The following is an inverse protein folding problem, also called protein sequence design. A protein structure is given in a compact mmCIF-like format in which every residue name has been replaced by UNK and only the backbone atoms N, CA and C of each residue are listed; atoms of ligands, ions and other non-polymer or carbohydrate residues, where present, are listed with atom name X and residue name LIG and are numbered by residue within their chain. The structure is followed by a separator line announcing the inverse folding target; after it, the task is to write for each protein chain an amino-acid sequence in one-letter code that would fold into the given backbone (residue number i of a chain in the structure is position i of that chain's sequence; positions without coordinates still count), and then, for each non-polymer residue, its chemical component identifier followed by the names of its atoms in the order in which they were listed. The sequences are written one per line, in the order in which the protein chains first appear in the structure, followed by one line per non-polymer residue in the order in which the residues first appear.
data_IF_558608752435
#
_entry.id   IF_558608752435
#
_cell.length_a   1.000
_cell.length_b   1.000
_cell.length_c   1.000
_cell.angle_alpha   90.00
_cell.angle_beta   90.00
_cell.angle_gamma   90.00
#
_symmetry.space_group_name_H-M   'P 1'
#
loop_
_entity.id
_entity.type
_entity.pdbx_description
1 polymer ?
#
# COMPACT_ATOMS: atom_id res chain seq x y z
N UNK A 1 -7.41 25.69 15.05
CA UNK A 1 -5.55 25.57 13.93
C UNK A 1 -4.39 25.88 13.93
N UNK A 2 -4.23 26.25 15.59
CA UNK A 2 -2.86 26.28 15.65
C UNK A 2 -1.99 24.89 16.00
N UNK A 3 -2.77 24.45 17.04
CA UNK A 3 -2.00 22.84 16.83
C UNK A 3 -1.18 22.49 16.00
N UNK A 4 -1.65 22.52 14.55
CA UNK A 4 -1.00 22.15 13.25
C UNK A 4 0.49 22.13 12.87
N UNK A 5 0.80 24.03 13.07
CA UNK A 5 2.10 24.54 13.29
C UNK A 5 2.82 23.85 13.76
N UNK A 6 2.96 23.78 15.42
CA UNK A 6 4.00 23.23 15.82
C UNK A 6 4.56 21.75 15.42
N UNK A 7 3.41 20.48 15.00
CA UNK A 7 3.90 19.90 14.65
C UNK A 7 4.62 19.85 13.24
N UNK A 8 4.00 20.50 12.40
CA UNK A 8 4.84 20.55 11.69
C UNK A 8 6.24 21.03 11.14
N UNK A 9 6.33 22.29 12.05
CA UNK A 9 7.67 22.90 12.82
C UNK A 9 8.46 21.85 13.15
N UNK A 10 8.23 20.99 14.04
CA UNK A 10 8.91 19.59 14.79
C UNK A 10 9.14 19.01 13.92
N UNK A 11 8.69 18.69 12.66
CA UNK A 11 8.51 17.43 12.03
C UNK A 11 9.97 18.01 10.81
N UNK A 12 9.87 19.37 10.50
CA UNK A 12 10.48 20.25 9.55
C UNK A 12 12.15 20.32 10.63
N UNK A 13 12.46 20.57 11.33
CA UNK A 13 13.37 20.94 12.33
C UNK A 13 13.73 19.50 12.39
N UNK A 14 13.21 18.25 12.67
CA UNK A 14 13.88 17.02 12.46
C UNK A 14 14.32 16.47 11.13
N UNK A 15 12.86 17.32 10.38
CA UNK A 15 13.98 16.44 8.98
C UNK A 15 15.50 17.49 8.51
N UNK A 16 15.21 18.38 8.87
CA UNK A 16 16.58 18.96 8.99
C UNK A 16 17.79 18.52 9.49
N UNK A 17 17.33 18.75 11.03
CA UNK A 17 18.34 17.64 11.40
C UNK A 17 19.03 16.41 10.85
N UNK A 18 18.31 15.73 10.10
CA UNK A 18 19.05 14.45 9.79
C UNK A 18 19.35 14.74 8.14
N UNK A 19 18.91 15.64 8.01
CA UNK A 19 19.76 15.81 6.41
C UNK A 19 20.98 16.49 6.70
N UNK A 20 21.43 17.28 7.87
CA UNK A 20 22.77 17.59 8.51
C UNK A 20 23.77 16.72 8.75
N UNK A 21 23.33 16.07 9.31
CA UNK A 21 24.02 14.49 9.80
C UNK A 21 24.55 13.91 8.50
N UNK A 22 23.82 13.61 7.62
CA UNK A 22 24.11 13.02 6.34
C UNK A 22 24.92 13.74 5.70
N UNK A 23 25.03 14.92 5.55
CA UNK A 23 25.47 15.85 5.03
C UNK A 23 27.36 16.10 5.39
N UNK A 24 27.42 15.98 6.94
CA UNK A 24 28.74 15.58 6.87
C UNK A 24 29.26 14.69 7.70
N UNK A 25 28.09 13.45 7.26
CA UNK A 25 28.66 11.94 6.97
C UNK A 25 29.22 11.65 5.54
N UNK A 26 28.61 12.49 4.58
CA UNK A 26 28.50 12.43 3.41
C UNK A 26 30.63 12.07 2.34
N UNK A 27 31.28 13.03 3.47
CA UNK A 27 32.56 13.16 3.15
C UNK A 27 33.69 12.12 3.47
N UNK A 28 33.10 11.38 4.10
CA UNK A 28 33.62 9.97 4.59
C UNK A 28 33.78 9.41 3.71
N UNK A 29 33.16 9.16 2.48
CA UNK A 29 32.71 8.32 1.67
C UNK A 29 33.86 8.44 0.69
N UNK A 30 34.81 9.48 0.83
CA UNK A 30 36.03 10.13 0.51
C UNK A 30 37.20 9.56 0.57
N UNK A 31 36.83 8.91 1.70
CA UNK A 31 37.60 8.86 2.83
C UNK A 31 38.11 7.29 2.65
N UNK A 32 39.80 6.92 2.41
CA UNK A 32 40.34 5.53 1.69
C UNK A 32 39.88 4.39 2.80
N UNK A 33 40.16 4.60 4.01
CA UNK A 33 40.33 3.45 4.84
C UNK A 33 39.29 3.61 5.86
N UNK A 34 38.45 4.22 5.70
CA UNK A 34 36.83 4.52 6.21
C UNK A 34 35.58 4.07 5.13
N UNK A 35 35.96 4.01 3.99
CA UNK A 35 35.17 3.88 3.17
C UNK A 35 33.87 2.57 3.02
N UNK A 36 34.64 1.19 3.39
CA UNK A 36 34.03 0.08 3.62
C UNK A 36 32.75 0.11 4.97
N UNK A 37 33.62 0.82 5.64
CA UNK A 37 33.17 0.70 7.15
C UNK A 37 31.63 1.74 7.05
N UNK A 38 31.61 3.02 6.05
CA UNK A 38 30.89 3.90 5.53
C UNK A 38 29.47 3.42 4.90
N UNK A 39 29.80 2.60 3.52
CA UNK A 39 29.15 1.35 2.89
C UNK A 39 28.46 0.42 3.75
N UNK A 40 29.02 0.65 4.47
CA UNK A 40 28.25 -0.68 5.76
C UNK A 40 27.64 -0.43 6.74
N UNK A 41 27.55 0.87 7.29
CA UNK A 41 26.63 1.74 8.01
C UNK A 41 25.67 1.84 6.94
N UNK A 42 25.46 3.00 5.93
CA UNK A 42 24.62 3.14 4.70
C UNK A 42 23.83 1.83 4.64
N UNK A 43 24.02 0.85 4.08
CA UNK A 43 23.47 -0.65 3.79
C UNK A 43 22.69 -0.65 5.16
N UNK A 44 23.25 -1.19 6.14
CA UNK A 44 22.11 -1.24 7.12
C UNK A 44 21.56 -0.10 7.35
N UNK A 45 21.12 1.13 7.32
CA UNK A 45 20.29 2.13 7.61
C UNK A 45 19.51 1.70 6.19
N UNK A 46 19.55 1.76 5.44
CA UNK A 46 18.82 1.46 3.68
C UNK A 46 18.23 -0.34 3.70
N UNK A 47 18.24 -0.91 4.88
CA UNK A 47 17.44 -2.46 4.60
C UNK A 47 16.04 -1.99 4.94
N UNK A 48 15.26 -1.26 5.63
CA UNK A 48 14.14 -0.51 5.73
C UNK A 48 14.05 0.46 4.88
N UNK A 49 14.66 1.39 4.35
CA UNK A 49 14.84 2.55 3.53
C UNK A 49 14.39 2.56 2.17
N UNK A 50 13.71 3.40 1.77
CA UNK A 50 13.76 4.16 0.05
C UNK A 50 14.77 5.35 0.21
N UNK A 51 14.75 5.94 0.95
CA UNK A 51 15.56 7.45 0.82
C UNK A 51 16.17 7.51 2.11
N UNK A 52 17.29 8.48 2.45
CA UNK A 52 17.88 8.28 3.50
C UNK A 52 17.24 9.45 4.49
N UNK A 53 16.20 10.33 4.18
CA UNK A 53 15.81 10.97 5.21
C UNK A 53 14.04 11.16 4.23
N UNK A 54 12.90 10.96 4.97
CA UNK A 54 11.78 11.26 4.88
C UNK A 54 10.92 9.89 4.06
N UNK A 55 10.52 10.37 2.90
CA UNK A 55 9.66 10.01 1.65
C UNK A 55 10.07 10.09 0.39
N UNK A 56 11.00 10.95 -0.02
CA UNK A 56 11.25 11.61 -1.08
C UNK A 56 12.43 12.10 -1.23
N UNK A 57 13.13 11.80 -2.54
CA UNK A 57 14.77 12.11 -2.93
C UNK A 57 14.99 13.90 -2.40
N UNK A 58 16.08 13.64 -1.37
CA UNK A 58 16.84 14.60 -0.65
C UNK A 58 18.14 14.83 -0.67
N UNK A 59 18.25 16.35 -0.14
CA UNK A 59 19.65 16.63 -0.24
C UNK A 59 20.67 15.51 0.45
N UNK A 60 20.49 14.93 1.36
CA UNK A 60 20.89 13.96 1.74
C UNK A 60 21.29 12.65 0.89
N UNK A 61 20.23 12.27 0.58
CA UNK A 61 20.31 11.39 -0.27
C UNK A 61 21.50 11.70 -2.00
N UNK A 62 21.50 12.92 -2.63
CA UNK A 62 21.89 13.56 -3.36
C UNK A 62 23.40 13.64 -2.89
N UNK A 63 23.77 14.09 -1.83
CA UNK A 63 25.58 13.92 -0.89
C UNK A 63 25.94 12.86 -1.17
N UNK A 64 25.43 11.43 -0.41
CA UNK A 64 25.79 9.91 -0.01
C UNK A 64 25.73 9.56 -1.83
N UNK A 65 25.03 9.86 -2.80
CA UNK A 65 25.34 9.22 -4.01
C UNK A 65 25.70 9.63 -4.86
N UNK A 66 26.35 10.66 -5.10
CA UNK A 66 27.53 11.50 -5.75
C UNK A 66 28.64 10.96 -4.73
N UNK A 67 29.09 11.28 -3.42
CA UNK A 67 30.16 10.60 -3.08
C UNK A 67 30.25 9.45 -3.69
N UNK A 68 29.71 8.53 -3.70
CA UNK A 68 29.54 6.86 -3.66
C UNK A 68 30.12 6.82 -5.50
N UNK A 69 29.14 7.74 -6.44
CA UNK A 69 29.34 7.81 -7.63
C UNK A 69 31.05 8.68 -8.00
N UNK A 70 31.62 9.10 -7.06
CA UNK A 70 32.82 10.34 -7.24
C UNK A 70 33.90 9.13 -6.83
N UNK A 71 33.64 8.31 -6.35
CA UNK A 71 35.15 7.28 -6.02
C UNK A 71 35.53 6.12 -7.12
N UNK A 72 34.53 6.27 -8.41
CA UNK A 72 34.55 5.68 -9.31
C UNK A 72 34.44 3.92 -9.20
N UNK A 73 35.82 3.80 -9.64
CA UNK A 73 36.25 2.67 -9.92
C UNK A 73 35.91 1.46 -8.65
N UNK A 74 36.42 2.31 -7.44
CA UNK A 74 36.03 1.32 -6.33
C UNK A 74 34.44 1.32 -6.00
N UNK A 75 33.91 1.88 -6.31
CA UNK A 75 32.17 1.97 -5.62
C UNK A 75 31.86 0.66 -6.91
N UNK A 76 31.82 0.60 -8.33
CA UNK A 76 32.00 0.40 -9.43
C UNK A 76 31.93 -1.45 -8.90
N UNK A 77 33.22 -1.93 -8.42
CA UNK A 77 33.64 -3.20 -7.98
C UNK A 77 32.75 -3.87 -6.76
N UNK A 78 32.58 -2.79 -5.58
CA UNK A 78 31.71 -2.79 -4.85
C UNK A 78 29.91 -3.08 -5.12
N UNK A 79 30.11 -2.61 -6.30
CA UNK A 79 28.14 -2.14 -6.34
C UNK A 79 28.18 -3.63 -7.41
N UNK A 80 29.02 -4.34 -8.23
CA UNK A 80 28.92 -5.99 -8.57
C UNK A 80 29.03 -6.95 -7.69
N UNK A 81 29.33 -6.57 -6.21
CA UNK A 81 29.54 -7.52 -5.64
C UNK A 81 28.16 -7.71 -4.99
N UNK A 82 28.06 -8.79 -3.89
CA UNK A 82 26.83 -8.89 -3.45
C UNK A 82 26.77 -8.39 -1.90
N UNK A 83 28.10 -7.73 -1.22
CA UNK A 83 28.30 -7.14 -0.28
C UNK A 83 26.93 -6.11 0.67
N UNK A 84 26.94 -5.46 -0.33
CA UNK A 84 26.06 -4.59 0.14
C UNK A 84 24.67 -4.37 -0.57
N UNK A 85 23.79 -5.07 -0.25
CA UNK A 85 22.34 -5.39 -1.42
C UNK A 85 21.61 -3.88 -1.23
N UNK A 86 21.05 -3.86 -0.08
CA UNK A 86 20.59 -2.42 0.09
C UNK A 86 21.32 -1.14 -0.37
N UNK A 87 22.12 -1.15 -0.07
CA UNK A 87 22.97 0.13 -0.51
C UNK A 87 22.82 0.26 -2.41
N UNK A 88 23.05 -1.24 -2.85
CA UNK A 88 22.83 -1.11 -4.61
C UNK A 88 21.95 -1.31 -4.85
N UNK A 89 20.75 -1.56 -4.21
CA UNK A 89 19.21 -1.43 -4.60
C UNK A 89 18.89 -0.10 -4.38
N UNK A 90 19.08 0.96 -3.56
CA UNK A 90 19.36 2.29 -3.15
C UNK A 90 19.65 2.95 -4.38
N UNK A 91 21.23 2.97 -4.85
CA UNK A 91 22.21 3.59 -5.53
C UNK A 91 21.20 3.58 -6.89
N UNK A 92 20.72 2.47 -7.48
CA UNK A 92 20.35 2.00 -8.92
C UNK A 92 18.99 2.73 -9.15
N UNK A 93 18.29 2.88 -7.67
CA UNK A 93 16.97 3.40 -7.91
C UNK A 93 16.91 4.72 -8.26
N UNK A 94 18.09 5.56 -7.28
CA UNK A 94 17.64 6.81 -7.07
C UNK A 94 18.46 7.15 -8.53
N UNK A 95 19.20 6.44 -9.42
CA UNK A 95 20.01 6.74 -10.33
C UNK A 95 19.04 6.38 -11.86
N UNK A 96 18.03 5.72 -11.70
CA UNK A 96 16.59 5.56 -12.97
C UNK A 96 16.02 6.16 -12.38
N UNK A 97 15.45 6.98 -11.50
CA UNK A 97 14.39 7.62 -10.95
C UNK A 97 14.47 9.09 -11.44
N UNK A 98 15.49 9.79 -10.79
CA UNK A 98 16.59 10.98 -10.63
C UNK A 98 17.10 11.33 -11.52
N UNK A 99 17.61 10.61 -12.72
CA UNK A 99 18.66 10.68 -13.37
C UNK A 99 19.00 12.33 -14.04
N UNK A 100 18.38 12.96 -14.65
CA UNK A 100 17.87 14.61 -15.15
C UNK A 100 18.70 15.23 -13.67
N UNK A 101 18.10 15.23 -12.66
CA UNK A 101 18.70 15.89 -11.73
C UNK A 101 20.02 15.49 -10.90
N UNK A 102 20.62 14.48 -10.60
CA UNK A 102 21.67 13.66 -10.94
C UNK A 102 22.67 14.37 -11.79
N UNK A 103 22.37 14.33 -13.14
CA UNK A 103 22.99 14.79 -14.26
C UNK A 103 23.85 16.47 -14.13
N UNK A 104 22.38 17.17 -13.52
CA UNK A 104 22.49 18.44 -13.12
C UNK A 104 23.83 18.47 -11.93
N UNK A 105 23.82 18.39 -11.07
CA UNK A 105 24.42 18.12 -9.80
C UNK A 105 25.72 17.33 -10.40
N UNK A 106 25.90 16.24 -11.10
CA UNK A 106 27.47 15.59 -11.08
C UNK A 106 28.06 16.32 -12.23
N UNK A 107 27.27 17.27 -12.98
CA UNK A 107 27.98 18.11 -14.19
C UNK A 107 28.82 19.23 -13.34
N UNK A 108 28.36 19.69 -12.47
CA UNK A 108 28.55 21.10 -11.35
C UNK A 108 29.29 20.55 -10.72
N UNK A 109 29.48 19.80 -9.73
CA UNK A 109 30.68 19.02 -8.63
C UNK A 109 31.35 18.26 -9.10
N UNK A 110 30.83 17.04 -10.06
CA UNK A 110 32.11 15.86 -9.97
C UNK A 110 32.87 16.04 -11.18
N UNK A 111 32.78 17.62 -11.87
CA UNK A 111 33.77 17.50 -13.02
C UNK A 111 35.22 18.06 -13.03
N UNK A 112 35.76 18.14 -11.48
CA UNK A 112 37.08 18.36 -11.22
C UNK A 112 37.67 17.15 -10.81
N UNK A 113 37.76 15.78 -10.41
CA UNK A 113 38.31 14.70 -9.94
C UNK A 113 37.63 13.57 -10.34
N UNK A 114 38.64 12.86 -11.54
CA UNK A 114 38.98 11.11 -11.71
C UNK A 114 38.08 10.75 -13.00
N UNK A 115 38.07 10.83 -14.25
CA UNK A 115 37.43 9.99 -15.09
C UNK A 115 36.87 8.95 -14.77
N UNK A 116 35.86 9.10 -14.91
CA UNK A 116 34.88 7.46 -15.31
C UNK A 116 33.99 8.16 -16.36
N UNK A 117 34.02 7.69 -17.42
CA UNK A 117 32.63 8.32 -18.34
C UNK A 117 31.47 7.50 -18.25
N UNK A 118 30.00 8.29 -17.82
CA UNK A 118 28.69 7.58 -18.18
C UNK A 118 28.78 7.04 -19.87
N UNK A 119 28.28 5.70 -19.47
CA UNK A 119 27.54 4.97 -21.01
C UNK A 119 26.25 5.85 -21.54
N UNK A 120 26.57 7.19 -22.38
CA UNK A 120 25.56 7.13 -23.06
C UNK A 120 24.84 6.47 -23.69
N UNK A 121 23.38 6.20 -22.75
CA UNK A 121 22.50 5.30 -23.77
C UNK A 121 21.95 6.67 -25.04
N UNK A 122 22.23 6.45 -26.31
CA UNK A 122 21.85 6.98 -27.39
C UNK A 122 20.13 7.49 -27.53
N UNK A 123 20.18 8.75 -27.43
CA UNK A 123 18.64 9.14 -27.87
C UNK A 123 17.96 8.47 -29.46
N UNK A 124 17.51 8.05 -29.70
CA UNK A 124 16.62 7.99 -31.00
C UNK A 124 15.37 8.79 -30.88
N UNK A 125 15.20 9.55 -31.70
CA UNK A 125 14.76 10.91 -31.88
C UNK A 125 12.98 10.46 -31.71
N UNK A 126 12.23 11.78 -31.69
CA UNK A 126 11.01 11.79 -32.07
C UNK A 126 10.38 11.70 -33.16
N UNK A 127 9.72 10.88 -33.41
CA UNK A 127 8.82 11.22 -34.92
C UNK A 127 7.46 11.31 -34.16
N UNK A 128 6.67 12.27 -34.72
CA UNK A 128 5.26 12.27 -34.34
C UNK A 128 4.26 11.30 -35.57
N UNK A 129 3.04 10.78 -34.78
CA UNK A 129 2.36 10.61 -35.87
C UNK A 129 1.51 9.79 -35.27
N UNK A 130 -0.23 9.87 -35.09
CA UNK A 130 -1.16 9.57 -35.17
C UNK A 130 -1.45 8.00 -34.64
N UNK A 131 -2.43 7.99 -33.50
CA UNK A 131 -3.25 6.79 -34.59
C UNK A 131 -3.39 5.41 -34.55
N UNK A 132 -4.23 4.45 -33.67
CA UNK A 132 -4.60 3.16 -33.77
C UNK A 132 -3.58 2.36 -32.53
N UNK A 133 -4.36 1.55 -31.59
CA UNK A 133 -3.55 0.02 -31.11
C UNK A 133 -4.37 -1.25 -31.92
N UNK A 134 -3.46 -2.13 -32.17
CA UNK A 134 -3.57 -3.18 -32.36
C UNK A 134 -2.98 -4.48 -31.75
N UNK A 135 -3.80 -5.22 -31.03
CA UNK A 135 -3.26 -6.33 -30.18
C UNK A 135 -1.65 -7.39 -30.72
N UNK A 136 -1.34 -7.81 -29.27
CA UNK A 136 -0.78 -9.28 -29.39
C UNK A 136 0.73 -9.66 -29.63
N UNK A 137 1.54 -10.37 -28.75
CA UNK A 137 2.89 -10.60 -29.21
C UNK A 137 4.02 -11.13 -28.06
N UNK A 138 3.36 -12.04 -27.13
CA UNK A 138 4.41 -12.35 -26.02
C UNK A 138 6.09 -12.24 -26.14
N UNK A 139 6.55 -11.73 -25.45
CA UNK A 139 7.64 -12.63 -24.88
C UNK A 139 8.46 -12.29 -23.74
N UNK A 140 8.88 -12.62 -22.43
CA UNK A 140 9.76 -12.89 -21.69
C UNK A 140 10.18 -11.60 -20.73
N UNK A 141 10.58 -11.72 -19.77
CA UNK A 141 11.29 -11.84 -18.99
C UNK A 141 11.24 -11.42 -17.12
N UNK A 142 12.01 -12.84 -16.51
CA UNK A 142 12.54 -12.57 -15.01
C UNK A 142 11.32 -13.25 -14.00
N UNK A 143 11.39 -13.93 -12.73
CA UNK A 143 10.84 -13.87 -11.88
C UNK A 143 10.30 -12.90 -10.90
N UNK A 144 9.53 -11.77 -11.78
CA UNK A 144 8.89 -10.92 -10.73
C UNK A 144 7.75 -12.29 -10.15
N UNK A 145 7.69 -12.02 -8.59
CA UNK A 145 7.21 -12.45 -8.03
C UNK A 145 5.97 -11.87 -7.62
N UNK A 146 5.18 -11.42 -9.12
CA UNK A 146 3.88 -10.74 -9.03
C UNK A 146 2.57 -11.88 -8.45
N UNK A 147 2.01 -11.68 -7.41
CA UNK A 147 0.98 -12.52 -7.12
C UNK A 147 -0.17 -12.10 -8.40
N UNK A 148 -0.50 -13.88 -8.62
CA UNK A 148 -1.51 -13.41 -9.74
C UNK A 148 -3.04 -14.09 -8.87
N UNK A 149 -3.70 -13.80 -9.45
CA UNK A 149 -5.17 -14.19 -8.74
C UNK A 149 -5.79 -15.42 -9.64
N UNK A 150 -5.76 -16.22 -8.55
CA UNK A 150 -5.88 -18.15 -8.88
C UNK A 150 -7.47 -17.90 -9.70
N UNK A 151 -7.19 -18.72 -11.26
CA UNK A 151 -8.45 -18.53 -11.59
C UNK A 151 -9.23 -17.84 -12.00
N UNK A 152 -8.40 -16.13 -12.62
CA UNK A 152 -8.53 -14.90 -13.08
C UNK A 152 -8.93 -14.95 -14.50
N UNK A 153 -10.23 -14.81 -15.12
CA UNK A 153 -9.82 -14.60 -16.61
C UNK A 153 -10.24 -13.13 -17.07
N UNK A 154 -8.98 -12.72 -18.09
CA UNK A 154 -9.57 -11.09 -18.53
C UNK A 154 -11.32 -10.89 -18.50
N UNK A 155 -10.88 -9.58 -18.38
CA UNK A 155 -12.63 -9.25 -18.42
C UNK A 155 -13.76 -9.46 -17.28
N UNK A 156 -13.41 -10.80 -16.78
CA UNK A 156 -14.48 -11.65 -15.84
C UNK A 156 -13.96 -10.58 -14.18
N UNK A 157 -13.28 -10.74 -14.02
CA UNK A 157 -12.77 -10.24 -12.50
C UNK A 157 -13.22 -8.99 -12.20
N UNK A 158 -13.76 -9.19 -11.05
CA UNK A 158 -14.70 -8.17 -10.05
C UNK A 158 -14.44 -7.96 -8.67
N UNK A 159 -13.63 -6.96 -8.31
CA UNK A 159 -13.18 -6.58 -7.09
C UNK A 159 -14.29 -5.87 -6.22
N UNK A 160 -14.03 -5.40 -5.20
CA UNK A 160 -14.52 -4.74 -4.12
C UNK A 160 -13.77 -4.13 -3.13
N UNK A 161 -13.64 -2.82 -2.91
CA UNK A 161 -13.74 -1.58 -1.97
C UNK A 161 -14.64 -1.40 -1.21
N UNK A 162 -14.37 -2.50 -0.09
CA UNK A 162 -15.37 -2.10 1.05
C UNK A 162 -14.74 -1.56 2.37
N UNK A 163 -14.80 -0.14 2.66
CA UNK A 163 -14.31 0.25 3.58
C UNK A 163 -16.34 1.00 4.46
N UNK A 164 -16.24 0.43 6.02
CA UNK A 164 -17.00 1.10 7.08
C UNK A 164 -16.61 2.77 6.73
N UNK A 165 -18.08 2.69 7.04
CA UNK A 165 -18.33 5.00 7.05
C UNK A 165 -18.27 5.46 8.57
N UNK A 166 -17.46 4.33 9.09
CA UNK A 166 -17.79 4.76 10.83
C UNK A 166 -15.95 5.80 11.12
N UNK A 167 -15.34 6.19 10.12
CA UNK A 167 -13.86 6.80 10.12
C UNK A 167 -13.44 7.40 9.18
N UNK A 168 -12.18 8.17 9.09
CA UNK A 168 -11.48 8.80 7.57
C UNK A 168 -10.57 7.43 7.47
N UNK A 169 -10.65 7.40 5.87
CA UNK A 169 -9.02 6.66 5.28
C UNK A 169 -7.96 6.97 6.29
N UNK A 170 -7.42 5.73 6.09
CA UNK A 170 -5.45 5.74 6.73
C UNK A 170 -4.96 4.77 5.47
N UNK A 171 -3.67 4.69 5.85
CA UNK A 171 -2.60 4.26 4.59
C UNK A 171 -3.10 2.60 4.05
N UNK A 172 -3.84 2.06 5.32
CA UNK A 172 -3.99 1.10 5.32
C UNK A 172 -4.96 0.62 4.06
N UNK A 173 -6.16 1.33 4.20
CA UNK A 173 -7.21 1.77 3.63
C UNK A 173 -6.45 1.73 1.87
N UNK A 174 -5.86 2.59 1.80
CA UNK A 174 -5.28 3.06 0.58
C UNK A 174 -4.30 2.01 -0.13
N UNK A 175 -3.81 1.45 0.50
CA UNK A 175 -3.17 0.07 -0.20
C UNK A 175 -3.84 -1.36 -0.26
N UNK A 176 -5.42 -1.42 0.69
CA UNK A 176 -6.44 -2.29 -0.11
C UNK A 176 -6.96 -1.69 -1.73
N UNK A 177 -7.09 -0.42 -1.51
CA UNK A 177 -8.07 0.56 -2.72
C UNK A 177 -7.32 0.19 -3.91
N UNK A 178 -5.68 0.50 -3.76
CA UNK A 178 -4.71 0.62 -5.05
C UNK A 178 -4.58 -0.86 -5.55
N UNK A 179 -4.42 -1.92 -4.79
CA UNK A 179 -3.99 -3.38 -4.60
C UNK A 179 -5.58 -3.64 -5.49
N UNK A 180 -6.70 -2.90 -4.66
CA UNK A 180 -7.81 -3.82 -6.05
C UNK A 180 -8.37 -3.15 -7.26
N UNK A 181 -7.58 -2.00 -7.08
CA UNK A 181 -7.54 -1.09 -8.86
C UNK A 181 -6.57 -1.53 -9.94
N UNK A 182 -5.13 -2.07 -9.09
CA UNK A 182 -4.14 -2.91 -9.46
C UNK A 182 -4.40 -4.38 -10.49
N UNK A 183 -4.95 -4.79 -9.68
CA UNK A 183 -5.79 -6.29 -10.33
C UNK A 183 -7.39 -6.02 -11.01
N UNK A 184 -7.98 -4.84 -11.08
CA UNK A 184 -8.96 -4.77 -12.00
C UNK A 184 -8.28 -4.24 -13.30
N UNK A 185 -6.88 -3.55 -13.01
CA UNK A 185 -6.60 -2.89 -14.17
C UNK A 185 -6.00 -4.24 -15.28
N UNK A 186 -5.15 -4.74 -14.62
CA UNK A 186 -4.12 -6.00 -14.80
C UNK A 186 -5.21 -7.22 -15.89
N UNK A 187 -6.43 -7.36 -15.44
CA UNK A 187 -7.53 -8.36 -15.72
C UNK A 187 -8.34 -7.72 -16.57
N UNK A 188 -8.51 -6.14 -17.14
CA UNK A 188 -9.66 -5.98 -17.17
C UNK A 188 -10.62 -6.29 -16.97
N UNK A 189 -10.92 -6.57 -15.60
CA UNK A 189 -11.95 -6.13 -14.80
C UNK A 189 -12.90 -4.94 -14.07
N UNK A 190 -13.80 -5.29 -12.99
CA UNK A 190 -14.59 -3.89 -12.93
C UNK A 190 -13.92 -4.01 -10.99
N UNK A 191 -14.11 -2.89 -10.39
CA UNK A 191 -13.70 -2.27 -9.47
C UNK A 191 -15.35 -1.79 -8.57
N UNK A 192 -15.99 -2.32 -7.72
CA UNK A 192 -16.94 -1.74 -6.85
C UNK A 192 -16.83 -1.11 -6.11
N UNK A 193 -17.08 0.26 -5.49
CA UNK A 193 -16.87 0.66 -4.18
C UNK A 193 -18.34 0.67 -3.45
N UNK A 194 -18.08 -0.12 -2.32
CA UNK A 194 -18.71 -0.64 -1.70
C UNK A 194 -18.89 0.02 -0.32
N UNK A 195 -20.29 0.69 0.04
CA UNK A 195 -20.22 1.22 1.73
C UNK A 195 -20.59 0.25 2.66
N UNK A 196 -19.74 -0.10 3.52
CA UNK A 196 -20.46 -1.50 4.40
C UNK A 196 -21.22 -0.66 5.90
N UNK A 197 -21.87 -0.27 5.31
CA UNK A 197 -23.60 0.68 6.25
C UNK A 197 -24.19 -0.19 6.72
N UNK A 198 -23.50 -1.60 7.80
CA UNK A 198 -24.34 -2.16 8.72
C UNK A 198 -24.63 -1.74 9.93
N UNK A 199 -24.03 -0.44 10.61
CA UNK A 199 -23.86 -0.30 12.35
C UNK A 199 -24.55 1.14 11.99
N UNK A 200 -25.70 1.61 12.08
CA UNK A 200 -26.27 2.85 12.24
C UNK A 200 -25.88 3.55 13.15
N UNK A 201 -25.14 3.25 14.22
CA UNK A 201 -24.75 3.81 15.66
C UNK A 201 -23.76 4.55 15.27
N UNK A 202 -22.84 4.58 14.17
CA UNK A 202 -21.33 4.93 14.10
C UNK A 202 -21.23 5.59 12.44
N UNK A 203 -22.36 5.59 11.82
CA UNK A 203 -22.25 5.61 10.66
C UNK A 203 -22.59 7.13 10.60
N UNK A 204 -22.16 8.24 9.50
CA UNK A 204 -22.37 9.75 9.30
C UNK A 204 -21.89 10.28 7.99
N UNK A 205 -22.87 10.45 7.71
CA UNK A 205 -22.66 11.28 5.67
C UNK A 205 -21.78 11.90 5.85
N UNK A 206 -21.12 12.78 6.92
CA UNK A 206 -19.60 13.11 6.61
C UNK A 206 -18.42 12.05 6.59
N UNK A 207 -19.00 11.04 6.65
CA UNK A 207 -17.78 10.25 6.46
C UNK A 207 -17.64 9.42 5.35
N UNK A 208 -19.12 9.64 4.91
CA UNK A 208 -19.40 8.77 3.11
C UNK A 208 -18.78 9.69 2.19
N UNK A 209 -18.95 11.24 2.48
CA UNK A 209 -18.68 12.24 1.76
C UNK A 209 -16.77 12.37 1.88
N UNK A 210 -16.19 12.80 3.00
CA UNK A 210 -14.94 12.12 3.16
C UNK A 210 -13.71 11.27 2.06
N UNK A 211 -15.07 9.74 2.45
CA UNK A 211 -13.90 8.84 1.87
C UNK A 211 -14.23 9.10 0.30
N UNK A 212 -15.44 9.70 -0.09
CA UNK A 212 -15.45 9.51 -1.92
C UNK A 212 -14.74 10.49 -2.17
N UNK A 213 -13.90 11.68 -1.22
CA UNK A 213 -13.04 12.15 -1.89
C UNK A 213 -11.84 11.79 -1.26
N UNK A 214 -11.48 10.72 -0.20
CA UNK A 214 -9.90 10.18 -0.12
C UNK A 214 -9.90 9.14 -1.60
N UNK A 215 -10.90 8.36 -1.64
CA UNK A 215 -10.83 7.79 -2.86
C UNK A 215 -10.22 9.00 -4.00
N UNK A 216 -11.28 9.27 -4.41
CA UNK A 216 -10.94 10.09 -5.86
C UNK A 216 -9.56 10.99 -5.61
N UNK A 217 -9.21 11.71 -4.59
CA UNK A 217 -7.68 11.97 -3.89
C UNK A 217 -6.45 11.08 -4.79
N UNK A 218 -7.11 9.40 -4.29
CA UNK A 218 -5.95 8.37 -4.41
C UNK A 218 -5.85 8.16 -5.87
N UNK A 219 -6.70 8.37 -7.12
CA UNK A 219 -6.92 8.09 -8.07
C UNK A 219 -7.58 6.89 -8.41
N UNK A 220 -8.62 6.21 -7.62
CA UNK A 220 -9.07 4.93 -7.89
C UNK A 220 -10.35 5.40 -8.67
N UNK A 221 -10.58 4.42 -9.83
CA UNK A 221 -11.56 4.37 -10.37
C UNK A 221 -12.26 2.83 -10.12
N UNK A 222 -13.46 3.35 -10.14
CA UNK A 222 -14.29 2.56 -9.84
C UNK A 222 -16.04 2.46 -10.85
N UNK A 223 -16.47 1.60 -10.81
CA UNK A 223 -17.61 1.46 -11.93
C UNK A 223 -19.17 1.70 -11.07
N UNK A 224 -18.97 1.14 -9.90
CA UNK A 224 -20.65 1.41 -9.11
C UNK A 224 -20.16 1.78 -7.89
N UNK A 225 -21.00 2.53 -7.45
CA UNK A 225 -20.96 2.82 -5.71
C UNK A 225 -22.42 2.06 -4.93
N UNK A 226 -21.86 1.18 -4.18
CA UNK A 226 -22.90 0.64 -3.78
C UNK A 226 -23.09 0.70 -2.17
N UNK A 227 -24.37 0.20 -1.57
CA UNK A 227 -24.37 0.19 -0.32
C UNK A 227 -24.45 -0.94 0.66
N UNK A 228 -24.03 -1.81 1.64
CA UNK A 228 -24.67 -2.95 1.90
C UNK A 228 -26.17 -2.88 2.69
N UNK A 229 -26.71 -1.74 2.91
CA UNK A 229 -28.37 -2.00 3.26
C UNK A 229 -29.20 -1.90 2.17
N UNK A 230 -28.84 -1.95 0.70
CA UNK A 230 -29.40 -1.91 -0.08
C UNK A 230 -30.06 -3.41 -0.27
N UNK A 231 -29.02 -4.25 0.05
CA UNK A 231 -29.13 -5.70 0.42
C UNK A 231 -30.00 -6.39 1.22
N UNK A 232 -30.37 -4.97 2.60
CA UNK A 232 -31.24 -5.68 3.67
C UNK A 232 -32.03 -6.89 3.52
N UNK A 233 -33.17 -6.69 2.18
CA UNK A 233 -34.25 -7.65 2.12
C UNK A 233 -33.47 -8.38 1.73
N UNK A 234 -33.09 -8.97 0.90
CA UNK A 234 -32.32 -10.35 0.31
C UNK A 234 -31.71 -10.69 1.38
N UNK A 235 -31.03 -10.26 2.34
CA UNK A 235 -29.83 -10.84 3.79
C UNK A 235 -30.87 -10.88 4.18
N UNK A 236 -32.25 -10.42 5.04
CA UNK A 236 -33.71 -11.26 5.31
C UNK A 236 -33.69 -12.34 5.59
N UNK A 237 -34.44 -12.26 3.81
CA UNK A 237 -34.74 -14.15 2.62
C UNK A 237 -33.81 -14.90 3.06
N UNK A 238 -32.80 -14.54 2.93
CA UNK A 238 -31.42 -15.70 3.30
C UNK A 238 -31.51 -16.11 4.77
N UNK A 239 -31.65 -15.05 5.71
CA UNK A 239 -31.47 -15.54 6.65
C UNK A 239 -33.06 -16.72 7.47
N UNK A 240 -33.77 -16.03 6.87
CA UNK A 240 -35.48 -16.85 7.08
C UNK A 240 -34.98 -18.04 6.20
N UNK A 241 -34.55 -18.40 5.22
CA UNK A 241 -34.20 -19.61 4.45
C UNK A 241 -33.46 -20.55 5.49
N UNK A 242 -31.77 -19.64 5.97
CA UNK A 242 -31.06 -20.52 7.23
C UNK A 242 -31.46 -20.78 8.43
N UNK A 243 -32.46 -20.18 8.90
CA UNK A 243 -33.37 -20.92 10.03
C UNK A 243 -34.64 -21.52 9.73
N UNK A 244 -35.24 -21.67 8.42
CA UNK A 244 -36.23 -23.03 8.07
C UNK A 244 -35.23 -24.01 7.42
N UNK A 245 -33.94 -24.15 7.54
CA UNK A 245 -32.89 -24.97 7.25
C UNK A 245 -32.39 -25.59 8.54
N UNK A 246 -32.68 -24.96 9.61
CA UNK A 246 -32.20 -25.69 10.69
C UNK A 246 -30.46 -25.23 10.97
N UNK A 247 -29.97 -24.18 10.09
CA UNK A 247 -28.70 -23.78 10.72
C UNK A 247 -28.23 -22.98 10.88
N UNK A 248 -28.84 -22.27 11.66
CA UNK A 248 -29.06 -20.72 12.16
C UNK A 248 -29.98 -20.74 13.16
N UNK A 249 -29.93 -20.40 15.00
CA UNK A 249 -30.96 -20.48 15.32
C UNK A 249 -30.81 -19.33 16.55
N UNK A 250 -31.80 -18.46 16.92
CA UNK A 250 -31.93 -17.52 18.01
C UNK A 250 -31.35 -17.96 19.22
N UNK A 251 -30.17 -16.87 19.82
CA UNK A 251 -30.31 -17.29 21.25
C UNK A 251 -30.81 -15.90 21.96
N UNK A 252 -31.38 -16.09 22.94
CA UNK A 252 -32.02 -15.59 24.41
C UNK A 252 -30.84 -15.47 25.24
N UNK A 253 -30.35 -14.39 26.18
CA UNK A 253 -29.50 -14.44 26.80
C UNK A 253 -28.94 -12.71 26.83
N UNK A 254 -28.33 -12.44 28.10
CA UNK A 254 -27.81 -10.60 28.45
C UNK A 254 -26.51 -11.02 27.72
N UNK A 255 -26.01 -10.04 27.03
CA UNK A 255 -24.96 -9.60 26.35
C UNK A 255 -23.48 -10.65 27.42
N UNK A 256 -23.22 -10.95 28.27
CA UNK A 256 -22.56 -11.11 29.05
C UNK A 256 -22.35 -12.61 29.62
N UNK A 257 -23.46 -13.40 29.11
CA UNK A 257 -24.29 -14.72 29.23
C UNK A 257 -23.83 -15.49 28.05
N UNK A 258 -23.52 -14.51 26.87
CA UNK A 258 -22.91 -15.74 25.63
C UNK A 258 -21.63 -16.10 25.86
N UNK A 259 -21.78 -17.29 26.60
CA UNK A 259 -20.24 -17.82 26.79
C UNK A 259 -19.84 -17.94 25.22
N UNK A 260 -18.52 -17.18 24.90
CA UNK A 260 -18.06 -17.39 23.38
C UNK A 260 -17.52 -18.77 23.84
N UNK A 261 -18.68 -20.04 22.47
CA UNK A 261 -18.46 -21.38 22.25
C UNK A 261 -16.58 -21.64 22.39
N UNK A 262 -16.19 -22.05 23.14
CA UNK A 262 -15.00 -22.86 23.32
C UNK A 262 -13.71 -21.95 23.74
N UNK A 263 -12.78 -22.06 24.23
CA UNK A 263 -11.64 -22.04 24.96
C UNK A 263 -10.80 -22.64 23.71
N UNK A 264 -9.34 -22.01 23.31
CA UNK A 264 -8.94 -22.42 22.31
C UNK A 264 -8.18 -23.39 22.61
N UNK A 265 -8.26 -24.44 23.55
CA UNK A 265 -8.02 -25.65 24.60
C UNK A 265 -9.44 -26.63 24.54
N UNK A 266 -10.21 -26.57 24.49
CA UNK A 266 -11.26 -27.17 24.68
C UNK A 266 -12.60 -26.86 24.04
N UNK A 267 -13.32 -28.13 23.24
CA UNK A 267 -14.33 -27.39 22.23
C UNK A 267 -15.38 -27.67 23.28
N UNK A 268 -16.57 -26.84 23.26
CA UNK A 268 -17.89 -26.89 23.61
C UNK A 268 -18.65 -27.56 23.15
N UNK A 269 -19.57 -28.67 23.94
CA UNK A 269 -20.23 -29.91 23.45
C UNK A 269 -21.75 -28.57 22.77
N UNK A 270 -22.21 -29.28 21.54
CA UNK A 270 -23.67 -28.71 21.13
C UNK A 270 -24.52 -29.34 22.62
N UNK A 271 -24.75 -29.36 23.39
CA UNK A 271 -25.71 -29.97 23.88
C UNK A 271 -26.19 -28.63 25.48
N UNK A 272 -24.72 -27.83 25.54
CA UNK A 272 -24.69 -26.84 26.32
C UNK A 272 -25.26 -25.28 26.44
N UNK A 273 -25.50 -25.55 24.78
CA UNK A 273 -26.25 -23.88 23.99
C UNK A 273 -27.76 -24.45 24.42
N UNK A 274 -28.90 -23.58 24.93
CA UNK A 274 -30.24 -23.77 25.57
C UNK A 274 -30.91 -23.86 23.43
N UNK A 275 -31.17 -24.15 22.81
CA UNK A 275 -31.04 -23.91 21.17
C UNK A 275 -33.16 -24.19 21.11
N UNK A 276 -33.72 -23.30 20.61
CA UNK A 276 -35.29 -22.82 20.47
C UNK A 276 -35.62 -23.71 19.42
N UNK A 277 -35.72 -24.66 19.32
CA UNK A 277 -36.81 -25.15 17.94
C UNK A 277 -37.81 -24.28 17.73
N UNK A 278 -37.84 -23.03 16.63
CA UNK A 278 -38.67 -22.29 16.15
C UNK A 278 -39.56 -23.37 15.00
N UNK A 279 -40.56 -23.72 16.13
CA UNK A 279 -42.00 -24.48 15.58
C UNK A 279 -43.03 -23.47 15.55
N UNK A 280 -42.90 -22.97 14.47
CA UNK A 280 -43.80 -21.80 13.43
C UNK A 280 -43.41 -20.08 13.83
N UNK A 281 -43.98 -19.42 12.72
CA UNK A 281 -43.34 -18.09 12.90
C UNK A 281 -44.34 -17.26 14.13
N UNK A 282 -43.55 -16.64 14.58
CA UNK A 282 -44.07 -15.52 15.65
C UNK A 282 -43.61 -14.55 14.74
N UNK A 283 -44.84 -13.47 14.39
CA UNK A 283 -45.00 -12.07 14.03
C UNK A 283 -44.01 -11.75 15.55
N UNK A 284 -42.62 -10.83 14.89
CA UNK A 284 -42.02 -10.09 15.75
C UNK A 284 -42.55 -8.71 15.59
N UNK A 285 -42.73 -8.94 16.98
CA UNK A 285 -43.20 -7.09 16.48
C UNK A 285 -42.93 -5.67 17.53
N UNK A 286 -41.27 -6.18 17.05
CA UNK A 286 -40.17 -4.30 17.36
C UNK A 286 -38.99 -4.80 16.43
N UNK A 287 -38.42 -4.20 15.95
CA UNK A 287 -37.31 -4.12 14.94
C UNK A 287 -35.86 -4.57 15.89
N UNK A 288 -35.61 -5.22 16.73
CA UNK A 288 -34.85 -5.55 17.45
C UNK A 288 -33.45 -6.02 16.54
N UNK A 289 -32.27 -5.52 16.11
CA UNK A 289 -31.17 -4.96 15.24
C UNK A 289 -30.66 -6.70 15.31
N UNK A 290 -30.90 -7.49 13.94
CA UNK A 290 -30.51 -8.55 13.25
C UNK A 290 -29.01 -8.37 13.24
N UNK A 291 -28.10 -8.44 13.97
CA UNK A 291 -26.11 -8.82 13.42
C UNK A 291 -25.96 -9.74 13.01
N UNK A 292 -25.92 -9.60 11.59
CA UNK A 292 -25.43 -11.03 10.36
C UNK A 292 -23.80 -11.09 10.52
#
# INVERSE_FOLDING_TARGET
LELRGVYVLLRYIGRASQIDEWLDYAPILSSGSEFENACKYIDSFLEKRTFLVGHSLSIADIAIWSGLAGTGVRWESLRKSKKFTNLVRWFNSIAAEYSDALNEVTSTYIGKKGSGKPVVAKPKGAQVVNGAIPEKGKTGTGPSSEVDLPGAEIGKVRLRFAPEPSGFLHIGHSKAALLNQYFAQRYQGQLILRFDDTNPAKESSEFVENLMKDVETLGVKYVAVTHTSDYFPQLMEMAEKLIREDKIFTVEGSFGSCVILGHLSKPTSSSDVKRRSLGKPHKLSHPETFIV
#
